data_IF_227222624754
#
_entry.id   IF_227222624754
#
_cell.length_a   1.000
_cell.length_b   1.000
_cell.length_c   1.000
_cell.angle_alpha   90.00
_cell.angle_beta   90.00
_cell.angle_gamma   90.00
#
_symmetry.space_group_name_H-M   'P 1'
#
loop_
_entity.id
_entity.type
_entity.pdbx_description
1 polymer ?
#
# COMPACT_ATOMS: atom_id res chain seq x y z
N UNK A 1 0.75 9.86 -4.13
CA UNK A 1 1.94 8.68 -4.84
C UNK A 1 1.43 8.04 -5.91
N UNK A 2 2.18 8.08 -7.51
CA UNK A 2 1.75 6.90 -8.02
C UNK A 2 1.60 5.48 -8.11
N UNK A 3 0.62 4.65 -8.54
CA UNK A 3 -0.03 3.33 -8.17
C UNK A 3 1.52 2.20 -8.47
N UNK A 4 2.40 2.96 -9.38
CA UNK A 4 3.86 2.02 -10.02
C UNK A 4 4.75 2.20 -9.13
N UNK A 5 4.85 3.27 -8.30
CA UNK A 5 6.02 3.64 -7.39
C UNK A 5 5.22 2.96 -6.20
N UNK A 6 3.93 2.77 -5.76
CA UNK A 6 3.38 1.54 -4.81
C UNK A 6 3.77 0.43 -5.47
N UNK A 7 3.73 -0.08 -6.15
CA UNK A 7 4.33 -1.14 -6.70
C UNK A 7 5.41 -2.10 -7.09
N UNK A 8 6.21 -0.46 -6.59
CA UNK A 8 7.94 -0.95 -6.45
C UNK A 8 8.23 -0.58 -5.61
N UNK A 9 7.37 -0.65 -4.31
CA UNK A 9 7.93 -0.57 -2.94
C UNK A 9 7.36 -2.25 -2.43
N UNK A 10 6.32 -2.66 -3.03
CA UNK A 10 5.90 -3.75 -2.48
C UNK A 10 6.46 -4.84 -3.08
N UNK A 11 7.19 -4.57 -4.24
CA UNK A 11 8.32 -5.52 -4.43
C UNK A 11 9.67 -5.52 -4.10
N UNK A 12 10.12 -4.12 -4.02
CA UNK A 12 11.44 -4.27 -2.84
C UNK A 12 11.00 -4.73 -1.78
N UNK A 13 10.17 -4.66 -0.91
CA UNK A 13 9.79 -4.99 0.74
C UNK A 13 9.18 -6.38 0.94
N UNK A 14 9.28 -7.43 -0.42
CA UNK A 14 8.75 -8.53 -0.19
C UNK A 14 7.81 -8.67 0.33
N UNK A 15 6.61 -7.73 -0.41
CA UNK A 15 5.21 -7.84 -0.06
C UNK A 15 4.95 -7.13 1.20
N UNK A 16 5.80 -6.76 2.24
CA UNK A 16 5.74 -5.96 3.18
C UNK A 16 6.24 -4.44 3.58
N UNK A 17 4.95 -3.74 3.01
CA UNK A 17 5.00 -2.28 2.85
C UNK A 17 4.78 -1.63 4.19
N UNK A 18 5.49 -0.52 4.91
CA UNK A 18 5.09 0.13 5.74
C UNK A 18 5.18 1.95 4.99
N UNK A 19 4.41 2.40 4.92
CA UNK A 19 4.46 4.14 4.69
C UNK A 19 3.91 4.84 5.40
N UNK A 20 5.02 5.55 6.22
CA UNK A 20 5.09 6.67 7.66
C UNK A 20 6.42 7.89 6.84
N UNK A 21 6.17 8.91 7.72
CA UNK A 21 4.69 9.62 8.16
C UNK A 21 3.74 9.70 6.65
N UNK A 22 2.51 9.70 6.94
CA UNK A 22 1.54 10.43 5.65
C UNK A 22 1.13 11.93 5.67
N UNK A 23 0.73 12.30 4.49
CA UNK A 23 0.39 13.90 5.10
C UNK A 23 -0.84 14.21 4.80
N UNK A 24 -1.72 13.24 4.87
CA UNK A 24 -3.18 13.14 5.55
C UNK A 24 -3.81 11.71 5.29
N UNK A 25 -5.19 11.76 6.14
CA UNK A 25 -5.94 10.95 5.83
C UNK A 25 -6.24 10.20 4.14
N UNK A 26 -6.50 11.24 3.71
CA UNK A 26 -6.69 11.23 1.71
C UNK A 26 -5.73 10.71 1.32
N UNK A 27 -4.31 10.66 1.46
CA UNK A 27 -3.41 10.33 1.11
C UNK A 27 -3.01 8.95 1.60
N UNK A 28 -3.73 8.84 2.89
CA UNK A 28 -4.01 7.05 3.16
C UNK A 28 -4.82 6.17 2.47
N UNK A 29 -6.06 6.97 2.64
CA UNK A 29 -7.03 6.35 1.54
C UNK A 29 -6.79 6.33 0.10
N UNK A 30 -5.64 6.79 -0.90
CA UNK A 30 -5.43 6.99 -1.78
C UNK A 30 -4.77 5.53 -1.82
N UNK A 31 -3.47 5.52 -0.83
CA UNK A 31 -2.43 4.36 -0.84
C UNK A 31 -3.10 2.60 -0.88
N UNK A 32 -4.31 2.52 -0.34
CA UNK A 32 -5.36 1.39 -0.18
C UNK A 32 -6.31 1.33 -1.43
N UNK A 33 -6.90 2.30 -1.98
CA UNK A 33 -7.36 2.37 -3.21
C UNK A 33 -6.15 1.93 -4.33
N UNK A 34 -5.09 2.45 -4.57
CA UNK A 34 -4.22 1.96 -5.55
C UNK A 34 -3.63 0.63 -5.33
N UNK A 35 -3.65 -0.38 -3.88
CA UNK A 35 -2.96 -1.19 -3.36
C UNK A 35 -4.81 -2.48 -4.20
N UNK A 36 -5.77 -1.72 -3.75
CA UNK A 36 -6.89 -2.69 -4.33
C UNK A 36 -6.87 -2.73 -6.04
N UNK A 37 -6.54 -1.74 -6.91
CA UNK A 37 -6.16 -1.62 -8.14
C UNK A 37 -5.47 -2.73 -8.30
N UNK A 38 -3.86 -2.16 -8.10
CA UNK A 38 -2.75 -3.50 -8.55
C UNK A 38 -3.42 -4.85 -7.48
N UNK A 39 -4.22 -5.56 -6.79
CA UNK A 39 -5.31 -6.46 -6.86
C UNK A 39 -6.01 -7.33 -7.97
N UNK A 40 -6.52 -5.97 -8.71
CA UNK A 40 -8.09 -6.02 -9.72
C UNK A 40 -7.22 -6.64 -10.60
N UNK A 41 -5.97 -5.74 -10.86
CA UNK A 41 -5.30 -6.14 -12.11
C UNK A 41 -4.12 -7.43 -12.14
N UNK A 42 -4.49 -8.31 -11.02
CA UNK A 42 -3.56 -9.18 -10.70
C UNK A 42 -2.23 -9.16 -10.26
N UNK A 43 -1.26 -8.22 -10.31
CA UNK A 43 -0.65 -7.80 -9.76
C UNK A 43 0.35 -7.76 -8.34
N UNK A 44 -0.87 -8.28 -7.80
CA UNK A 44 -0.68 -8.49 -6.38
C UNK A 44 -1.84 -9.52 -5.28
N UNK A 45 -2.00 -9.91 -4.33
CA UNK A 45 -2.75 -10.39 -3.36
C UNK A 45 -2.64 -9.52 -1.95
N UNK A 46 -3.72 -8.30 -2.13
CA UNK A 46 -3.64 -7.64 -0.58
C UNK A 46 -4.02 -9.19 0.25
N UNK A 47 -3.09 -9.07 0.83
CA UNK A 47 -3.83 -10.15 2.45
C UNK A 47 -4.47 -9.54 3.53
N UNK A 48 -3.65 -8.21 3.82
CA UNK A 48 -3.63 -7.16 4.82
C UNK A 48 -3.34 -5.85 4.66
N UNK A 49 -4.20 -5.02 5.25
CA UNK A 49 -4.13 -3.49 5.52
C UNK A 49 -4.17 -2.93 6.65
N UNK A 50 -3.41 -2.11 7.11
CA UNK A 50 -3.92 -1.06 8.23
C UNK A 50 -3.21 0.09 7.95
N UNK A 51 -4.48 1.13 8.73
CA UNK A 51 -4.33 2.50 8.41
C UNK A 51 -4.24 3.22 9.79
N UNK A 52 -2.87 3.53 10.46
CA UNK A 52 -2.39 3.93 11.76
C UNK A 52 -2.41 5.44 11.80
N UNK A 53 -3.16 6.29 13.12
CA UNK A 53 -3.67 7.71 13.09
C UNK A 53 -2.41 8.25 13.64
N UNK A 54 -1.39 8.23 14.45
CA UNK A 54 -1.07 9.12 14.95
C UNK A 54 1.04 8.13 15.17
N UNK A 55 2.06 8.51 13.91
CA UNK A 55 1.91 9.03 12.78
C UNK A 55 0.77 8.93 11.63
N UNK A 56 0.06 9.63 10.95
CA UNK A 56 -0.21 8.46 9.79
C UNK A 56 0.35 7.47 9.17
N UNK A 57 -0.04 6.81 9.11
CA UNK A 57 0.83 5.36 8.35
C UNK A 57 -0.09 4.32 7.73
N UNK A 58 0.24 3.81 6.51
CA UNK A 58 -0.37 2.70 5.88
C UNK A 58 0.58 1.81 5.84
N UNK A 59 -0.03 0.25 6.50
CA UNK A 59 0.56 -0.79 6.24
C UNK A 59 0.34 -1.50 5.56
N UNK A 60 0.56 -2.61 4.55
CA UNK A 60 0.22 -3.31 3.39
C UNK A 60 1.22 -4.59 3.39
N UNK A 61 0.21 -5.33 3.76
CA UNK A 61 1.27 -6.92 3.73
C UNK A 61 0.03 -7.56 2.35
N UNK A 62 1.24 -8.01 0.95
CA UNK A 62 0.57 -8.44 -0.07
C UNK A 62 1.64 -9.66 -0.37
N UNK A 63 1.06 -10.29 -1.37
CA UNK A 63 2.10 -11.44 -1.73
C UNK A 63 2.07 -10.93 -3.58
N UNK A 64 3.07 -10.73 -4.27
CA UNK A 64 2.90 -10.91 -5.63
C UNK A 64 2.94 -12.29 -6.03
N UNK A 65 2.42 -12.09 -7.54
CA UNK A 65 2.34 -13.40 -8.75
C UNK A 65 3.42 -13.53 -9.68
#
# INVERSE_FOLDING_TARGET
MKKYDLFNQIVLNNGNVRLSPISSKEEAEEIIFLAHQLEHEGKISLLEFCMEKDPIAVSLKTNYK
#
